data_IF_099145208995
#
_entry.id   IF_099145208995
#
_cell.length_a   1.000
_cell.length_b   1.000
_cell.length_c   1.000
_cell.angle_alpha   90.00
_cell.angle_beta   90.00
_cell.angle_gamma   90.00
#
_symmetry.space_group_name_H-M   'P 1'
#
loop_
_entity.id
_entity.type
_entity.pdbx_description
1 polymer ?
#
# COMPACT_ATOMS: atom_id res chain seq x y z
N UNK A 1 -2.33 22.11 -2.36
CA UNK A 1 -2.99 20.96 -2.97
C UNK A 1 -3.30 19.13 -2.51
N UNK A 2 -2.47 18.83 -1.49
CA UNK A 2 -3.12 17.90 -0.88
C UNK A 2 -4.16 17.81 0.04
N UNK A 3 -4.73 19.20 0.60
CA UNK A 3 -5.92 18.95 1.01
C UNK A 3 -7.66 18.54 0.44
N UNK A 4 -7.08 19.30 -1.03
CA UNK A 4 -8.69 18.83 -1.95
C UNK A 4 -8.76 17.21 -1.91
N UNK A 5 -7.62 16.29 -1.65
CA UNK A 5 -7.94 15.06 -2.50
C UNK A 5 -8.53 14.30 -0.55
N UNK A 6 -8.10 15.04 0.44
CA UNK A 6 -8.80 14.50 1.72
C UNK A 6 -10.34 14.12 1.92
N UNK A 7 -11.33 15.25 1.14
CA UNK A 7 -12.40 15.39 0.87
C UNK A 7 -13.09 13.93 0.63
N UNK A 8 -12.45 13.59 -0.49
CA UNK A 8 -12.78 12.46 -1.34
C UNK A 8 -12.30 10.79 -0.92
N UNK A 9 -11.58 11.19 -0.02
CA UNK A 9 -11.02 10.09 0.92
C UNK A 9 -12.34 9.75 2.18
N UNK A 10 -12.31 11.08 2.87
CA UNK A 10 -13.21 10.25 3.88
C UNK A 10 -14.46 10.17 3.21
N UNK A 11 -15.48 9.92 2.14
CA UNK A 11 -16.26 9.56 1.52
C UNK A 11 -16.17 8.68 1.76
N UNK A 12 -14.91 7.76 0.85
CA UNK A 12 -14.56 6.07 0.73
C UNK A 12 -14.33 5.59 1.99
N UNK A 13 -14.09 5.64 2.74
CA UNK A 13 -14.00 5.22 3.62
C UNK A 13 -14.06 5.49 5.25
N UNK A 14 -15.40 6.28 5.53
CA UNK A 14 -15.66 6.41 6.61
C UNK A 14 -15.07 6.59 7.75
N UNK A 15 -14.12 7.89 8.02
CA UNK A 15 -13.79 8.36 8.79
C UNK A 15 -13.63 9.78 8.93
N UNK A 16 -14.73 10.66 9.94
CA UNK A 16 -14.21 11.94 9.55
C UNK A 16 -12.95 12.50 9.80
N UNK A 17 -11.85 11.98 10.52
CA UNK A 17 -11.05 12.79 11.64
C UNK A 17 -9.61 11.98 11.45
N UNK A 18 -9.11 11.88 10.05
CA UNK A 18 -7.50 11.98 9.79
C UNK A 18 -6.70 10.11 9.94
N UNK A 19 -7.21 9.40 10.64
CA UNK A 19 -6.89 8.44 11.49
C UNK A 19 -7.07 7.45 9.93
N UNK A 20 -7.83 7.00 9.44
CA UNK A 20 -8.11 6.22 8.09
C UNK A 20 -6.90 6.96 7.26
N UNK A 21 -6.47 8.38 6.52
CA UNK A 21 -5.57 8.37 5.81
C UNK A 21 -4.28 8.06 6.62
N UNK A 22 -3.93 8.24 7.80
CA UNK A 22 -2.21 7.49 8.38
C UNK A 22 -2.73 6.08 7.57
N UNK A 23 -3.70 5.37 8.10
CA UNK A 23 -3.58 3.78 7.96
C UNK A 23 -3.52 3.33 6.66
N UNK A 24 -4.41 3.99 5.52
CA UNK A 24 -4.09 3.99 4.52
C UNK A 24 -3.42 3.83 3.32
N UNK A 25 -2.52 5.54 4.41
CA UNK A 25 -1.51 5.69 3.72
C UNK A 25 -0.22 5.39 3.77
N UNK A 26 -0.41 4.57 5.51
CA UNK A 26 0.77 3.56 5.77
C UNK A 26 0.92 2.32 5.12
N UNK A 27 -0.07 1.99 4.59
CA UNK A 27 -0.43 0.77 3.83
C UNK A 27 -0.18 0.85 2.28
N UNK A 28 -0.35 2.28 1.90
CA UNK A 28 0.32 2.87 0.68
C UNK A 28 1.94 2.94 0.26
N UNK A 29 2.23 3.54 1.79
CA UNK A 29 4.02 3.38 1.60
C UNK A 29 4.51 2.07 1.67
N UNK A 30 3.73 0.86 1.91
CA UNK A 30 4.35 -0.13 1.99
C UNK A 30 4.34 -0.98 0.34
N UNK A 31 2.77 -0.58 -0.01
CA UNK A 31 2.33 -1.18 -1.32
C UNK A 31 2.74 -0.81 -2.48
N UNK A 32 2.82 0.55 -2.16
CA UNK A 32 3.27 1.30 -3.55
C UNK A 32 4.62 1.98 -3.44
N UNK A 33 4.62 3.16 -2.30
CA UNK A 33 5.97 4.22 -2.35
C UNK A 33 7.39 3.31 -2.12
N UNK A 34 7.77 2.22 -1.18
CA UNK A 34 8.34 1.80 -0.92
C UNK A 34 8.63 0.57 -2.47
N UNK A 35 7.80 -0.06 -3.23
CA UNK A 35 8.11 -0.66 -4.69
C UNK A 35 8.91 0.16 -5.54
N UNK A 36 7.84 1.06 -5.75
CA UNK A 36 7.89 2.20 -6.68
C UNK A 36 9.52 2.69 -6.52
N UNK A 37 10.24 3.28 -5.50
CA UNK A 37 11.57 3.61 -5.20
C UNK A 37 12.43 2.78 -5.73
N UNK A 38 12.29 1.03 -5.54
CA UNK A 38 12.92 0.33 -6.23
C UNK A 38 12.60 -0.62 -7.53
N UNK A 39 11.82 0.05 -7.99
CA UNK A 39 11.62 -0.54 -9.20
C UNK A 39 12.13 0.55 -10.56
N UNK A 40 12.86 -0.29 -11.03
CA UNK A 40 13.57 0.14 -12.43
C UNK A 40 12.82 1.08 -13.09
N UNK A 41 11.54 1.49 -12.62
CA UNK A 41 10.50 2.78 -13.72
C UNK A 41 9.92 2.11 -14.69
N UNK A 42 10.67 0.95 -15.91
CA UNK A 42 9.88 0.40 -17.27
C UNK A 42 9.20 -0.55 -16.19
N UNK A 43 7.54 -0.04 -17.19
CA UNK A 43 6.42 -1.28 -16.21
C UNK A 43 6.04 -1.53 -14.98
N UNK A 44 6.80 -0.13 -14.09
CA UNK A 44 6.42 -0.27 -12.79
C UNK A 44 5.55 -0.73 -11.91
N UNK A 45 4.25 -0.50 -12.70
CA UNK A 45 3.00 -0.78 -12.27
C UNK A 45 3.42 -2.71 -12.01
N UNK A 46 3.76 -3.17 -12.84
CA UNK A 46 3.86 -4.68 -13.22
C UNK A 46 4.83 -5.53 -12.49
N UNK A 47 5.86 -4.54 -12.04
CA UNK A 47 6.73 -5.29 -10.94
C UNK A 47 6.73 -4.37 -9.40
N UNK A 48 5.53 -3.92 -9.33
CA UNK A 48 5.03 -3.27 -8.15
C UNK A 48 3.88 -4.38 -7.98
N UNK A 49 2.92 -5.09 -8.90
CA UNK A 49 2.06 -5.85 -7.99
C UNK A 49 2.67 -7.44 -8.01
N UNK A 50 3.65 -7.77 -8.95
CA UNK A 50 4.40 -8.83 -8.79
C UNK A 50 5.26 -8.96 -7.43
N UNK A 51 5.47 -7.82 -6.72
CA UNK A 51 6.47 -7.63 -5.79
C UNK A 51 5.39 -7.80 -4.73
N UNK A 52 4.79 -7.27 -4.19
CA UNK A 52 3.75 -7.04 -3.85
C UNK A 52 2.83 -9.19 -3.48
N UNK A 53 2.49 -9.41 -4.82
CA UNK A 53 2.28 -10.59 -4.67
C UNK A 53 3.02 -11.56 -3.77
N UNK A 54 4.61 -11.71 -4.57
CA UNK A 54 5.70 -12.12 -3.90
C UNK A 54 5.50 -12.34 -2.61
N UNK A 55 5.81 -10.77 -1.71
CA UNK A 55 5.65 -10.43 -0.56
C UNK A 55 4.55 -11.10 0.52
N UNK A 56 3.44 -11.00 -0.34
CA UNK A 56 1.99 -11.94 0.27
C UNK A 56 2.29 -13.36 0.69
N UNK A 57 2.97 -14.05 -0.43
CA UNK A 57 2.96 -15.35 -0.40
C UNK A 57 3.88 -15.84 0.06
N UNK A 58 5.04 -15.04 0.81
CA UNK A 58 5.85 -15.27 1.60
C UNK A 58 5.89 -15.04 2.93
N UNK A 59 4.67 -14.25 3.56
CA UNK A 59 3.93 -13.72 4.70
C UNK A 59 3.03 -15.06 5.00
N UNK A 60 2.21 -15.41 3.79
CA UNK A 60 1.51 -16.40 4.47
C UNK A 60 2.33 -18.33 4.56
N UNK A 61 3.24 -18.32 3.89
CA UNK A 61 4.28 -19.34 3.65
C UNK A 61 5.02 -19.24 5.30
N UNK A 62 5.57 -17.76 5.50
CA UNK A 62 6.27 -17.87 6.94
C UNK A 62 5.48 -18.33 8.15
N UNK A 63 4.38 -17.91 8.10
CA UNK A 63 3.03 -17.89 8.69
C UNK A 63 2.71 -19.43 9.38
N UNK A 64 2.61 -20.34 8.50
CA UNK A 64 2.85 -21.83 8.45
C UNK A 64 3.90 -22.71 9.02
N UNK A 65 5.46 -21.83 8.84
CA UNK A 65 6.79 -22.35 9.60
C UNK A 65 6.82 -21.59 11.47
N UNK A 66 5.71 -20.97 11.47
CA UNK A 66 5.68 -20.57 12.85
C UNK A 66 4.65 -20.84 13.95
N UNK A 67 4.07 -22.14 13.39
CA UNK A 67 2.96 -22.92 13.99
C UNK A 67 4.00 -24.05 14.92
#
# INVERSE_FOLDING_TARGET
HALVHYKSLIHLFDVPNGLCTSITESKHITTVKKPWCCSNKYNALRQILQTNQCTSQLAAACAGFKA
#
